data_IF_404713209007
#
_entry.id   IF_404713209007
#
_cell.length_a   1.000
_cell.length_b   1.000
_cell.length_c   1.000
_cell.angle_alpha   90.00
_cell.angle_beta   90.00
_cell.angle_gamma   90.00
#
_symmetry.space_group_name_H-M   'P 1'
#
loop_
_entity.id
_entity.type
_entity.pdbx_description
1 polymer ?
#
# COMPACT_ATOMS: atom_id res chain seq x y z
N UNK A 1 -7.59 -9.93 -22.18
CA UNK A 1 -8.38 -9.06 -20.81
C UNK A 1 -7.03 -8.98 -20.16
N UNK A 2 -6.99 -7.50 -19.57
CA UNK A 2 -6.17 -7.07 -18.60
C UNK A 2 -6.55 -7.30 -17.33
N UNK A 3 -5.59 -7.44 -16.61
CA UNK A 3 -4.92 -8.55 -15.60
C UNK A 3 -4.98 -6.94 -14.23
N UNK A 4 -6.10 -7.00 -13.03
CA UNK A 4 -6.08 -5.90 -12.00
C UNK A 4 -5.52 -6.48 -10.70
N UNK A 5 -4.81 -6.35 -10.03
CA UNK A 5 -4.07 -7.06 -8.70
C UNK A 5 -4.36 -6.25 -7.61
N UNK A 6 -4.99 -6.68 -6.42
CA UNK A 6 -5.41 -6.51 -5.20
C UNK A 6 -3.98 -6.58 -4.17
N UNK A 7 -3.74 -5.35 -3.49
CA UNK A 7 -2.62 -5.35 -2.20
C UNK A 7 -2.86 -4.69 -1.18
N UNK A 8 -2.13 -5.02 -0.42
CA UNK A 8 -2.10 -4.48 0.85
C UNK A 8 -1.37 -3.08 1.35
N UNK A 9 -1.48 -2.16 1.89
CA UNK A 9 -0.76 -1.15 2.17
C UNK A 9 -0.76 -0.84 3.67
N UNK A 10 0.67 -0.88 4.24
CA UNK A 10 0.82 -0.64 5.37
C UNK A 10 0.67 1.29 6.09
N UNK A 11 -0.15 1.10 7.44
CA UNK A 11 0.10 2.62 7.86
C UNK A 11 0.80 2.38 9.18
N UNK A 12 1.62 2.98 9.17
CA UNK A 12 2.22 3.08 10.74
C UNK A 12 1.35 3.79 11.26
N UNK A 13 1.28 3.10 12.59
CA UNK A 13 0.38 3.45 14.39
C UNK A 13 1.66 3.79 15.01
N UNK A 14 1.43 5.23 14.93
CA UNK A 14 2.76 5.80 16.13
C UNK A 14 2.60 5.47 17.75
N UNK A 15 1.14 4.59 17.67
CA UNK A 15 1.20 3.54 19.36
C UNK A 15 1.88 2.18 18.93
N UNK A 16 2.44 1.85 18.07
CA UNK A 16 3.35 0.37 18.02
C UNK A 16 4.56 0.80 18.01
N UNK A 17 5.33 1.30 18.47
CA UNK A 17 6.65 1.87 19.43
C UNK A 17 7.20 0.41 19.69
N UNK A 18 6.66 -0.21 20.68
CA UNK A 18 6.97 -1.88 21.48
C UNK A 18 6.08 -3.06 20.55
N UNK A 19 7.27 -3.37 19.49
CA UNK A 19 6.70 -4.23 18.57
C UNK A 19 6.69 -5.52 19.17
N UNK A 20 6.17 -6.79 19.05
CA UNK A 20 6.10 -8.30 19.39
C UNK A 20 6.99 -9.17 19.04
N UNK A 21 7.20 -10.35 18.81
CA UNK A 21 8.40 -11.05 18.23
C UNK A 21 8.31 -11.42 16.63
N UNK A 22 9.64 -11.42 15.95
CA UNK A 22 9.72 -11.89 15.01
C UNK A 22 9.01 -13.44 15.02
N UNK A 23 7.86 -13.72 13.57
CA UNK A 23 7.41 -14.58 13.51
C UNK A 23 8.53 -15.44 12.33
N UNK A 24 9.09 -16.98 12.85
CA UNK A 24 9.58 -17.52 11.99
C UNK A 24 10.02 -19.12 12.78
N UNK A 25 10.23 -20.18 12.37
CA UNK A 25 10.67 -21.30 12.48
C UNK A 25 11.83 -21.43 13.17
N UNK A 26 12.22 -21.51 14.59
CA UNK A 26 13.38 -22.24 15.23
C UNK A 26 13.80 -23.57 14.54
N UNK A 27 15.55 -23.62 14.35
CA UNK A 27 15.88 -24.92 14.10
C UNK A 27 17.25 -24.95 14.25
N UNK A 28 17.81 -25.93 14.48
CA UNK A 28 19.28 -26.14 15.04
C UNK A 28 20.24 -26.52 13.90
N UNK A 29 21.19 -25.57 13.46
CA UNK A 29 21.84 -26.22 12.39
C UNK A 29 23.50 -26.03 13.16
N UNK A 30 24.02 -26.84 12.82
CA UNK A 30 25.72 -27.19 13.31
C UNK A 30 25.45 -27.12 15.26
N UNK A 31 25.11 -26.97 15.88
CA UNK A 31 24.75 -27.15 16.97
C UNK A 31 24.57 -26.25 17.62
N UNK A 32 23.81 -25.13 16.60
CA UNK A 32 22.94 -23.73 17.45
C UNK A 32 21.76 -23.42 16.49
N UNK A 33 20.80 -22.69 17.70
CA UNK A 33 19.47 -22.23 17.57
C UNK A 33 19.57 -20.99 16.47
N UNK A 34 19.00 -21.54 15.15
CA UNK A 34 19.10 -20.40 14.33
C UNK A 34 17.65 -20.06 13.78
N UNK A 35 16.73 -18.59 14.05
CA UNK A 35 15.40 -19.16 13.32
C UNK A 35 15.74 -18.33 11.71
N UNK A 36 15.40 -19.73 11.12
CA UNK A 36 14.65 -19.47 9.72
C UNK A 36 13.44 -18.95 9.58
N UNK A 37 13.38 -17.48 8.81
CA UNK A 37 12.46 -17.04 8.61
C UNK A 37 11.66 -17.50 7.26
N UNK A 38 10.40 -18.14 7.18
CA UNK A 38 9.59 -18.57 6.03
C UNK A 38 9.26 -17.70 4.93
N UNK A 39 9.76 -18.41 4.04
CA UNK A 39 9.72 -17.61 2.51
C UNK A 39 10.53 -16.47 2.06
N UNK A 40 10.59 -15.79 0.88
CA UNK A 40 11.12 -14.58 0.49
C UNK A 40 11.15 -13.10 1.35
N UNK A 41 10.28 -13.30 2.21
CA UNK A 41 10.01 -11.89 2.78
C UNK A 41 10.69 -11.31 3.87
N UNK A 42 11.28 -12.92 4.22
CA UNK A 42 13.00 -12.97 5.08
C UNK A 42 13.82 -11.24 5.44
N UNK A 43 14.39 -11.26 4.11
CA UNK A 43 14.78 -9.97 4.05
C UNK A 43 14.83 -8.17 4.16
N UNK A 44 12.72 -8.71 4.32
CA UNK A 44 12.15 -7.15 4.56
C UNK A 44 12.07 -6.90 5.77
N UNK A 45 12.26 -7.90 6.57
CA UNK A 45 11.88 -7.97 8.43
C UNK A 45 12.78 -6.65 9.03
N UNK A 46 12.16 -5.70 9.87
CA UNK A 46 10.72 -5.62 10.01
C UNK A 46 9.43 -5.25 9.88
N UNK A 47 9.33 -5.47 8.33
CA UNK A 47 8.34 -4.78 8.11
C UNK A 47 7.11 -4.90 8.74
N UNK A 48 6.43 -3.79 9.34
CA UNK A 48 5.19 -3.78 10.62
C UNK A 48 4.25 -4.85 9.99
N UNK A 49 3.14 -5.65 11.19
CA UNK A 49 2.24 -6.50 10.23
C UNK A 49 1.28 -5.67 9.75
N UNK A 50 0.79 -6.46 8.72
CA UNK A 50 0.18 -5.55 7.59
C UNK A 50 -1.39 -5.80 8.97
N UNK A 51 -1.67 -4.46 8.49
CA UNK A 51 -3.39 -3.78 9.02
C UNK A 51 -4.14 -4.82 8.01
N UNK A 52 -5.77 -4.02 8.47
CA UNK A 52 -6.78 -4.28 7.79
C UNK A 52 -6.85 -3.47 6.26
N UNK A 53 -5.89 -2.52 6.10
CA UNK A 53 -6.35 -1.82 4.99
C UNK A 53 -5.71 -2.16 3.64
N UNK A 54 -6.46 -1.93 2.72
CA UNK A 54 -6.05 -2.57 1.59
C UNK A 54 -6.02 -1.77 0.42
N UNK A 55 -5.28 -1.89 -0.94
CA UNK A 55 -5.29 -1.43 -2.04
C UNK A 55 -5.40 -1.93 -3.74
N UNK A 56 -6.19 -1.35 -4.62
CA UNK A 56 -6.22 -1.94 -5.75
C UNK A 56 -5.51 -1.93 -6.70
N UNK A 57 -4.74 -2.25 -7.32
CA UNK A 57 -3.72 -1.56 -8.63
C UNK A 57 -4.65 -1.12 -10.13
N UNK A 58 -4.81 0.31 -9.80
CA UNK A 58 -5.69 0.78 -11.44
C UNK A 58 -5.21 0.55 -12.67
N UNK A 59 -3.96 -0.03 -12.77
CA UNK A 59 -2.95 -0.17 -13.88
C UNK A 59 -2.92 -1.77 -13.93
N UNK A 60 -3.23 -2.39 -15.28
CA UNK A 60 -2.48 -3.56 -15.74
C UNK A 60 -1.37 -4.14 -16.15
N UNK A 61 -1.23 -5.00 -16.03
CA UNK A 61 0.68 -5.13 -16.72
C UNK A 61 0.24 -5.92 -17.91
N UNK A 62 -0.77 -6.09 -17.99
CA UNK A 62 -0.75 -6.09 -19.85
C UNK A 62 -1.50 -5.30 -20.63
N UNK A 63 -1.87 -3.79 -19.73
CA UNK A 63 -2.17 -3.24 -20.53
C UNK A 63 -1.33 -2.59 -21.68
N UNK A 64 -0.99 -2.51 -22.87
CA UNK A 64 -0.57 -2.47 -23.82
C UNK A 64 -0.16 -0.60 -24.03
N UNK A 65 0.07 0.23 -22.98
CA UNK A 65 0.34 1.11 -23.44
C UNK A 65 0.47 2.17 -21.97
N UNK A 66 0.73 1.44 -20.85
CA UNK A 66 1.35 1.65 -19.51
C UNK A 66 2.51 2.36 -20.00
N UNK A 67 2.70 3.84 -19.52
CA UNK A 67 4.65 4.10 -19.47
C UNK A 67 5.83 3.50 -18.77
N UNK A 68 6.19 3.04 -19.34
CA UNK A 68 7.75 2.48 -18.60
C UNK A 68 7.43 2.98 -17.31
N UNK A 69 7.65 4.62 -16.22
CA UNK A 69 7.17 4.87 -15.32
C UNK A 69 6.35 4.20 -14.42
N UNK A 70 5.51 4.08 -14.69
CA UNK A 70 3.82 3.05 -13.98
C UNK A 70 4.49 1.53 -13.70
N UNK A 71 5.11 0.76 -14.81
CA UNK A 71 5.36 -0.19 -15.21
C UNK A 71 6.65 -0.41 -13.96
N UNK A 72 7.31 0.62 -13.36
CA UNK A 72 8.42 0.98 -12.60
C UNK A 72 8.05 1.15 -11.15
N UNK A 73 6.81 1.98 -11.22
CA UNK A 73 5.83 1.97 -10.14
C UNK A 73 5.23 0.93 -9.29
N UNK A 74 4.64 0.00 -10.30
CA UNK A 74 3.99 -1.30 -9.72
C UNK A 74 5.17 -2.61 -9.09
N UNK A 75 6.02 -2.14 -10.23
CA UNK A 75 7.46 -3.19 -9.40
C UNK A 75 7.89 -2.56 -8.22
N UNK A 76 8.23 -1.28 -7.46
CA UNK A 76 8.31 -1.56 -6.56
C UNK A 76 7.20 -1.05 -5.45
N UNK A 77 5.88 -1.23 -5.64
CA UNK A 77 4.48 -1.97 -4.90
C UNK A 77 4.58 -3.28 -4.95
N UNK A 78 5.39 -4.05 -5.54
CA UNK A 78 5.76 -5.47 -5.35
C UNK A 78 6.28 -5.94 -4.40
N UNK A 79 7.56 -4.98 -4.29
CA UNK A 79 8.63 -4.95 -2.88
C UNK A 79 7.94 -5.00 -1.57
N UNK A 80 6.72 -4.16 -1.91
CA UNK A 80 6.77 -3.30 -0.34
C UNK A 80 5.24 -4.32 -0.12
N UNK A 81 4.10 -4.19 -0.96
CA UNK A 81 2.98 -4.68 -0.54
C UNK A 81 2.69 -6.07 -1.05
N UNK A 82 2.16 -7.04 0.08
CA UNK A 82 1.49 -8.02 -0.49
C UNK A 82 0.42 -8.15 -1.28
N UNK A 83 0.68 -8.87 -2.74
CA UNK A 83 -0.23 -9.43 -3.42
C UNK A 83 -0.80 -10.31 -2.86
N UNK A 84 -2.36 -10.22 -2.61
CA UNK A 84 -3.13 -10.95 -1.61
C UNK A 84 -4.32 -12.03 -3.23
N UNK A 85 -4.79 -11.12 -4.09
CA UNK A 85 -5.94 -11.72 -4.97
C UNK A 85 -5.71 -10.95 -6.21
N UNK A 86 -6.71 -11.00 -7.07
CA UNK A 86 -6.95 -10.53 -8.28
C UNK A 86 -8.31 -9.81 -8.52
N UNK A 87 -8.72 -8.76 -9.17
CA UNK A 87 -10.40 -8.50 -9.71
C UNK A 87 -10.84 -9.61 -10.62
N UNK A 88 -12.02 -10.48 -10.44
CA UNK A 88 -12.12 -11.41 -11.57
C UNK A 88 -13.22 -10.74 -12.45
N UNK A 89 -14.05 -9.63 -11.48
CA UNK A 89 -15.28 -9.13 -11.98
C UNK A 89 -15.22 -7.89 -12.03
N UNK A 90 -16.18 -6.85 -12.09
CA UNK A 90 -16.58 -5.20 -11.89
C UNK A 90 -15.12 -4.27 -12.42
N UNK A 91 -14.16 -4.57 -13.27
CA UNK A 91 -13.40 -3.96 -13.11
C UNK A 91 -13.66 -2.11 -14.15
N UNK A 92 -14.81 -1.64 -14.62
CA UNK A 92 -15.27 -0.87 -15.03
C UNK A 92 -15.28 -0.02 -14.04
N UNK A 93 -16.24 -0.77 -12.52
CA UNK A 93 -16.26 0.01 -11.53
C UNK A 93 -14.85 0.80 -10.91
N UNK A 94 -14.09 0.15 -10.60
CA UNK A 94 -12.48 0.72 -11.02
C UNK A 94 -11.89 1.82 -11.67
N UNK A 95 -11.99 1.31 -12.91
CA UNK A 95 -12.05 2.36 -13.75
C UNK A 95 -12.96 3.97 -13.48
N UNK A 96 -14.56 3.58 -13.51
CA UNK A 96 -14.86 4.69 -12.86
C UNK A 96 -14.53 5.40 -11.71
N UNK A 97 -14.24 4.65 -10.31
CA UNK A 97 -13.24 5.05 -9.16
C UNK A 97 -12.02 5.74 -9.68
N UNK A 98 -11.12 5.13 -10.30
CA UNK A 98 -10.08 6.20 -10.80
C UNK A 98 -10.00 7.22 -11.60
N UNK A 99 -11.00 7.41 -12.13
CA UNK A 99 -11.72 9.03 -12.68
C UNK A 99 -12.21 10.02 -12.04
N UNK A 100 -12.68 9.55 -10.68
CA UNK A 100 -13.25 10.43 -9.94
C UNK A 100 -12.46 11.85 -9.71
N UNK A 101 -13.07 13.25 -9.26
CA UNK A 101 -12.02 14.17 -9.38
C UNK A 101 -11.74 14.17 -7.52
N UNK A 102 -10.32 14.29 -7.74
CA UNK A 102 -9.67 14.13 -6.06
C UNK A 102 -8.94 14.98 -5.86
N UNK A 103 -8.91 15.28 -4.40
CA UNK A 103 -7.59 16.88 -4.22
C UNK A 103 -6.35 16.42 -4.35
N UNK A 104 -5.49 17.24 -5.19
CA UNK A 104 -4.65 17.34 -5.69
C UNK A 104 -3.36 17.21 -4.71
N UNK A 105 -2.74 16.67 -4.55
CA UNK A 105 -1.36 16.94 -3.66
C UNK A 105 -0.68 18.26 -3.78
N UNK A 106 -0.45 18.83 -2.95
CA UNK A 106 0.61 20.27 -2.64
C UNK A 106 1.68 20.13 -2.10
N UNK A 107 2.40 18.80 -2.10
CA UNK A 107 3.46 18.23 -1.43
C UNK A 107 4.74 18.83 -1.81
N UNK A 108 5.14 18.99 -2.86
CA UNK A 108 6.33 20.15 -3.92
C UNK A 108 5.97 21.67 -3.52
N UNK A 109 5.06 22.12 -3.16
CA UNK A 109 4.95 23.45 -2.64
C UNK A 109 5.96 23.84 -1.48
N UNK A 110 6.85 25.07 -1.88
CA UNK A 110 7.60 25.35 -0.99
C UNK A 110 7.00 25.90 0.33
N UNK A 111 6.07 26.51 0.41
CA UNK A 111 5.31 26.72 1.98
C UNK A 111 4.87 25.39 2.47
N UNK A 112 4.43 24.68 1.92
CA UNK A 112 3.98 23.42 2.28
C UNK A 112 5.07 22.93 3.00
N UNK A 113 6.00 22.80 2.15
CA UNK A 113 7.46 21.89 2.59
C UNK A 113 7.89 22.68 4.21
N UNK A 114 8.19 24.02 4.10
CA UNK A 114 8.30 25.09 5.26
C UNK A 114 7.50 24.75 6.27
N UNK A 115 5.95 24.93 6.34
CA UNK A 115 4.94 24.66 7.22
C UNK A 115 4.94 23.23 7.70
N UNK A 116 5.19 21.98 7.39
CA UNK A 116 5.57 20.72 7.47
C UNK A 116 6.69 20.37 8.66
N UNK A 117 7.88 21.30 7.90
CA UNK A 117 8.88 21.14 8.57
C UNK A 117 9.35 21.97 9.67
N UNK A 118 8.55 23.59 10.10
CA UNK A 118 8.11 24.01 10.96
C UNK A 118 7.12 23.31 12.24
N UNK A 119 6.54 22.19 11.72
CA UNK A 119 5.49 21.27 12.86
C UNK A 119 3.91 22.07 12.64
N UNK A 120 3.65 22.80 11.30
CA UNK A 120 2.36 23.37 11.42
C UNK A 120 1.60 22.01 11.20
N UNK A 121 0.14 22.09 12.32
CA UNK A 121 -0.45 21.30 12.51
C UNK A 121 -1.33 20.90 10.89
N UNK A 122 -1.37 22.48 10.47
CA UNK A 122 -1.92 22.68 8.86
C UNK A 122 -1.67 22.18 8.39
N UNK A 123 -0.63 22.13 8.22
CA UNK A 123 0.28 21.12 6.87
C UNK A 123 0.05 19.49 7.15
N UNK A 124 0.20 19.30 8.33
CA UNK A 124 -0.15 17.51 8.65
C UNK A 124 -1.71 17.64 7.83
N UNK A 125 -2.34 18.26 8.66
CA UNK A 125 -4.38 17.87 7.99
C UNK A 125 -4.37 18.24 6.59
N UNK A 126 -3.80 18.91 5.74
CA UNK A 126 -3.71 19.03 4.46
C UNK A 126 -3.31 18.05 3.37
N UNK A 127 -2.11 17.25 4.37
CA UNK A 127 -1.37 15.91 3.88
C UNK A 127 -2.40 14.79 3.84
N UNK A 128 -3.08 14.76 5.03
CA UNK A 128 -4.11 13.86 5.02
C UNK A 128 -5.30 13.85 4.13
N UNK A 129 -5.62 14.87 3.24
CA UNK A 129 -6.55 15.17 2.60
C UNK A 129 -6.00 15.26 1.16
N UNK A 130 -4.92 15.06 1.31
CA UNK A 130 -4.17 14.75 -0.33
C UNK A 130 -4.68 13.44 -1.04
N UNK A 131 -4.81 13.43 -2.32
CA UNK A 131 -5.36 12.50 -3.34
C UNK A 131 -7.24 12.08 -2.55
N UNK A 132 -7.62 12.42 -1.59
CA UNK A 132 -8.90 11.83 -1.49
C UNK A 132 -9.81 12.25 -2.53
N UNK A 133 -10.47 11.66 -2.45
CA UNK A 133 -11.96 11.69 -4.05
C UNK A 133 -12.94 12.47 -3.08
N UNK A 134 -13.70 14.03 -3.89
CA UNK A 134 -14.38 14.60 -3.68
C UNK A 134 -15.64 13.65 -3.21
N UNK A 135 -15.95 12.98 -4.08
CA UNK A 135 -17.02 11.84 -3.56
C UNK A 135 -16.80 10.56 -2.34
N UNK A 136 -17.64 10.58 -1.47
CA UNK A 136 -17.05 9.50 -0.98
C UNK A 136 -17.90 8.33 -1.28
N UNK A 137 -16.97 7.19 -1.40
CA UNK A 137 -17.18 5.56 -1.94
C UNK A 137 -17.42 5.02 -0.57
N UNK A 138 -18.04 4.15 -0.64
CA UNK A 138 -18.49 3.08 0.84
C UNK A 138 -19.02 1.60 0.02
N UNK A 139 -18.35 0.77 0.48
CA UNK A 139 -18.47 -0.59 0.53
C UNK A 139 -19.67 -0.83 1.13
N UNK A 140 -20.73 -1.20 0.92
CA UNK A 140 -22.07 -1.16 1.17
C UNK A 140 -22.13 -2.89 1.76
N UNK A 141 -21.73 -3.53 1.43
CA UNK A 141 -21.94 -5.04 1.26
C UNK A 141 -20.00 -5.99 1.03
N UNK A 142 -20.08 -6.93 1.80
CA UNK A 142 -19.22 -7.76 1.24
C UNK A 142 -19.33 -9.30 2.22
N UNK A 143 -18.69 -9.98 1.44
CA UNK A 143 -18.38 -11.48 1.83
C UNK A 143 -17.86 -12.29 1.21
N UNK A 144 -18.05 -13.62 1.20
CA UNK A 144 -17.79 -14.86 0.71
C UNK A 144 -19.04 -15.41 -0.17
N UNK A 145 -18.20 -15.79 -1.28
CA UNK A 145 -19.41 -16.62 -1.94
C UNK A 145 -18.86 -17.78 -2.07
#
# INVERSE_FOLDING_TARGET
GSEMLVSITVREDPAMADAEAPTGKLVARNGKLEVVPDGPRAALMPLPPSGTAFAITTTSPDAPAESQEDQQKLRDLDRTNLIVGKIIQGEDVIRRIKGLPFNPPNADSLFFKAGKAGGDKRALVAERGFYRPFSKIVVTNAGFT
#
